data_IF_347181696183
#
_entry.id   IF_347181696183
#
_cell.length_a   1.000
_cell.length_b   1.000
_cell.length_c   1.000
_cell.angle_alpha   90.00
_cell.angle_beta   90.00
_cell.angle_gamma   90.00
#
_symmetry.space_group_name_H-M   'P 1'
#
loop_
_entity.id
_entity.type
_entity.pdbx_description
1 polymer ?
#
# COMPACT_ATOMS: atom_id res chain seq x y z
N UNK A 1 -13.86 -14.67 -11.34
CA UNK A 1 -12.78 -15.05 -12.38
C UNK A 1 -13.01 -14.48 -13.73
N UNK A 2 -14.36 -14.82 -14.50
CA UNK A 2 -14.81 -15.20 -15.68
C UNK A 2 -14.81 -13.65 -16.40
N UNK A 3 -15.29 -12.39 -15.42
CA UNK A 3 -14.99 -11.11 -15.54
C UNK A 3 -13.02 -10.92 -16.44
N UNK A 4 -12.52 -11.21 -15.38
CA UNK A 4 -11.05 -10.62 -15.70
C UNK A 4 -10.75 -11.47 -17.02
N UNK A 5 -10.77 -12.30 -17.54
CA UNK A 5 -10.46 -13.20 -18.50
C UNK A 5 -10.76 -12.03 -20.07
N UNK A 6 -12.05 -11.64 -19.97
CA UNK A 6 -12.91 -10.95 -21.11
C UNK A 6 -12.54 -9.34 -21.40
N UNK A 7 -11.70 -8.77 -20.14
CA UNK A 7 -11.27 -7.30 -19.93
C UNK A 7 -9.98 -7.74 -20.74
N UNK A 8 -9.39 -8.62 -20.46
CA UNK A 8 -7.57 -8.97 -21.34
C UNK A 8 -7.91 -8.82 -22.47
N UNK A 9 -8.78 -9.76 -23.10
CA UNK A 9 -9.05 -10.27 -24.83
C UNK A 9 -9.98 -8.98 -25.23
N UNK A 10 -10.67 -8.60 -24.64
CA UNK A 10 -10.79 -7.02 -24.90
C UNK A 10 -9.94 -6.09 -25.47
N UNK A 11 -9.10 -5.62 -24.44
CA UNK A 11 -7.70 -4.98 -24.24
C UNK A 11 -6.74 -5.57 -25.44
N UNK A 12 -6.74 -6.28 -25.52
CA UNK A 12 -5.65 -6.75 -26.66
C UNK A 12 -5.81 -6.93 -28.01
N UNK A 13 -7.38 -7.42 -28.37
CA UNK A 13 -8.05 -7.37 -29.82
C UNK A 13 -8.45 -5.94 -30.21
N UNK A 14 -9.18 -5.41 -29.26
CA UNK A 14 -9.71 -4.29 -29.80
C UNK A 14 -9.26 -3.43 -29.55
N UNK A 15 -8.37 -3.24 -28.94
CA UNK A 15 -7.54 -1.64 -28.12
C UNK A 15 -6.17 -1.44 -29.41
N UNK A 16 -6.29 -1.37 -30.71
CA UNK A 16 -5.23 -1.04 -31.04
C UNK A 16 -4.31 0.35 -30.82
N UNK A 17 -3.87 0.59 -29.99
CA UNK A 17 -2.88 1.74 -29.99
C UNK A 17 -2.17 2.17 -30.60
N UNK A 18 -3.42 3.78 -31.24
CA UNK A 18 -2.13 4.89 -32.07
C UNK A 18 -1.34 5.52 -30.95
N UNK A 19 -0.37 5.46 -30.65
CA UNK A 19 0.42 6.22 -30.12
C UNK A 19 0.47 7.40 -31.40
N UNK A 20 0.05 8.05 -32.27
CA UNK A 20 0.14 8.93 -33.12
C UNK A 20 1.48 10.27 -32.77
N UNK A 21 2.49 10.29 -32.40
CA UNK A 21 3.41 11.48 -32.33
C UNK A 21 3.93 11.63 -30.89
N UNK A 22 3.54 11.24 -29.54
CA UNK A 22 4.25 11.00 -28.31
C UNK A 22 5.25 9.93 -28.88
N UNK A 23 5.24 8.81 -29.44
CA UNK A 23 6.44 8.03 -29.18
C UNK A 23 7.33 8.11 -29.88
N UNK A 24 7.35 9.29 -30.72
CA UNK A 24 8.67 9.84 -31.73
C UNK A 24 9.42 10.05 -30.60
N UNK A 25 9.29 10.94 -29.99
CA UNK A 25 9.60 12.20 -28.97
C UNK A 25 10.41 11.30 -28.04
N UNK A 26 9.18 10.97 -27.33
CA UNK A 26 9.29 10.15 -26.25
C UNK A 26 10.58 8.77 -26.25
N UNK A 27 10.27 8.04 -27.12
CA UNK A 27 11.59 6.86 -27.22
C UNK A 27 12.61 7.21 -27.99
N UNK A 28 13.09 8.54 -28.63
CA UNK A 28 14.13 9.55 -29.20
C UNK A 28 14.71 10.43 -27.61
N UNK A 29 14.05 10.22 -26.83
CA UNK A 29 14.47 10.72 -25.47
C UNK A 29 14.68 9.61 -24.68
N UNK A 30 13.72 8.29 -24.51
CA UNK A 30 14.48 7.12 -23.78
C UNK A 30 15.40 6.83 -24.47
N UNK A 31 15.68 6.22 -25.55
CA UNK A 31 16.62 5.80 -26.12
C UNK A 31 17.84 5.89 -26.01
N UNK A 32 17.91 7.29 -25.17
CA UNK A 32 19.25 8.35 -24.89
C UNK A 32 19.75 7.63 -23.45
N UNK A 33 18.76 7.62 -22.47
CA UNK A 33 18.62 7.06 -21.61
C UNK A 33 18.97 5.63 -21.06
N UNK A 34 20.04 5.67 -20.16
CA UNK A 34 19.87 4.36 -19.57
C UNK A 34 19.19 3.74 -19.24
N UNK A 35 19.05 2.13 -18.86
CA UNK A 35 17.83 1.31 -18.54
C UNK A 35 17.29 2.21 -16.93
N UNK A 36 16.58 2.08 -16.47
CA UNK A 36 16.03 2.31 -15.37
C UNK A 36 16.21 1.12 -14.17
N UNK A 37 17.06 2.12 -13.04
CA UNK A 37 17.36 1.05 -11.86
C UNK A 37 16.35 0.20 -11.40
N UNK A 38 17.29 -1.37 -11.91
CA UNK A 38 16.12 -2.24 -11.61
C UNK A 38 16.14 -2.71 -9.90
N UNK A 39 16.66 -2.12 -8.88
CA UNK A 39 16.29 -2.14 -7.74
C UNK A 39 15.78 -1.63 -7.54
N UNK A 40 15.40 0.11 -7.81
CA UNK A 40 14.59 0.73 -7.65
C UNK A 40 12.97 0.51 -7.96
N UNK A 41 12.82 -0.31 -8.97
CA UNK A 41 11.56 -0.94 -10.13
C UNK A 41 11.21 -2.03 -8.75
N UNK A 42 12.06 -3.15 -8.28
CA UNK A 42 12.14 -4.29 -7.91
C UNK A 42 11.49 -3.57 -6.34
N UNK A 43 12.01 -2.72 -5.32
CA UNK A 43 11.63 -1.88 -4.42
C UNK A 43 10.20 -1.67 -4.04
N UNK A 44 9.75 -0.72 -5.55
CA UNK A 44 8.71 -0.55 -5.59
C UNK A 44 7.47 -1.53 -5.67
N UNK A 45 8.04 -2.33 -6.58
CA UNK A 45 7.14 -3.71 -7.20
C UNK A 45 7.09 -4.48 -5.47
N UNK A 46 7.99 -4.30 -4.77
CA UNK A 46 7.48 -5.41 -3.70
C UNK A 46 7.24 -4.33 -2.53
N UNK A 47 7.58 -3.08 -2.40
CA UNK A 47 6.39 -2.29 -1.25
C UNK A 47 4.96 -2.46 -1.79
N UNK A 48 5.06 -2.54 -2.79
CA UNK A 48 3.07 -2.29 -3.60
C UNK A 48 2.65 -3.41 -2.65
N UNK A 49 3.00 -4.67 -3.26
CA UNK A 49 2.68 -6.10 -3.28
C UNK A 49 2.40 -6.46 -1.16
N UNK A 50 3.52 -5.88 -0.28
CA UNK A 50 3.71 -5.39 0.77
C UNK A 50 2.26 -4.74 1.32
N UNK A 51 2.27 -3.30 0.84
CA UNK A 51 1.32 -2.90 1.24
C UNK A 51 0.13 -3.33 0.80
N UNK A 52 -0.62 -3.88 -0.29
CA UNK A 52 -1.87 -4.54 -0.50
C UNK A 52 -2.22 -6.06 0.23
N UNK A 53 -0.83 -6.51 0.38
CA UNK A 53 -1.03 -7.51 1.11
C UNK A 53 -1.24 -7.06 2.79
N UNK A 54 -0.82 -6.24 3.20
CA UNK A 54 -1.03 -6.03 5.03
C UNK A 54 -2.18 -5.51 5.09
N UNK A 55 -2.45 -4.57 3.92
CA UNK A 55 -3.67 -4.03 4.34
C UNK A 55 -5.29 -4.84 4.28
N UNK A 56 -5.26 -5.74 3.01
CA UNK A 56 -6.12 -6.91 2.76
C UNK A 56 -5.99 -8.09 3.69
N UNK A 57 -5.08 -8.32 4.90
CA UNK A 57 -4.93 -9.27 5.76
C UNK A 57 -5.90 -8.25 6.97
N UNK A 58 -5.68 -6.92 7.28
CA UNK A 58 -6.62 -6.33 8.19
C UNK A 58 -8.04 -6.67 7.85
N UNK A 59 -8.87 -6.57 6.19
CA UNK A 59 -9.82 -6.82 6.03
C UNK A 59 -10.36 -8.24 6.09
N UNK A 60 -9.46 -8.81 5.82
CA UNK A 60 -9.79 -10.78 5.87
C UNK A 60 -10.04 -11.09 6.95
N UNK A 61 -9.33 -10.46 8.02
CA UNK A 61 -9.06 -11.40 9.88
C UNK A 61 -9.77 -10.11 10.75
N UNK A 62 -9.88 -8.93 10.62
CA UNK A 62 -10.24 -7.75 11.31
C UNK A 62 -11.68 -8.24 12.06
N UNK A 63 -12.33 -8.90 11.18
CA UNK A 63 -13.59 -8.72 11.75
C UNK A 63 -13.86 -10.25 12.75
N UNK A 64 -13.11 -10.74 12.66
CA UNK A 64 -12.43 -12.42 13.21
C UNK A 64 -11.92 -12.16 14.38
N UNK A 65 -10.89 -11.49 14.19
CA UNK A 65 -10.29 -10.42 15.66
C UNK A 65 -11.00 -9.67 16.61
N UNK A 66 -11.57 -8.77 16.00
CA UNK A 66 -12.58 -7.92 16.98
C UNK A 66 -13.53 -9.03 17.55
N UNK A 67 -14.75 -10.26 16.86
CA UNK A 67 -15.26 -10.91 17.52
C UNK A 67 -14.70 -11.69 18.68
N UNK A 68 -13.61 -12.37 18.28
CA UNK A 68 -12.68 -13.75 18.76
C UNK A 68 -12.11 -12.72 20.55
N UNK A 69 -11.68 -11.78 20.00
CA UNK A 69 -10.36 -11.02 21.21
C UNK A 69 -11.49 -10.14 22.25
N UNK A 70 -12.32 -9.25 21.41
CA UNK A 70 -13.48 -8.48 22.43
C UNK A 70 -14.64 -9.22 22.76
N UNK A 71 -14.93 -10.40 22.22
CA UNK A 71 -16.24 -10.89 22.75
C UNK A 71 -17.63 -10.24 22.67
N UNK A 72 -17.45 -9.30 21.31
CA UNK A 72 -18.41 -8.30 20.77
C UNK A 72 -19.36 -9.49 19.79
N UNK A 73 -20.29 -8.52 19.59
CA UNK A 73 -21.79 -9.03 18.96
C UNK A 73 -21.11 -8.94 17.55
N UNK A 74 -21.84 -9.56 17.12
CA UNK A 74 -21.51 -9.74 15.21
C UNK A 74 -22.02 -8.37 14.60
N UNK A 75 -23.44 -8.10 15.16
CA UNK A 75 -23.87 -6.55 14.66
C UNK A 75 -22.98 -5.35 15.38
N UNK A 76 -22.33 -5.58 16.52
CA UNK A 76 -21.59 -4.04 17.28
C UNK A 76 -20.24 -4.81 16.09
N UNK A 77 -19.36 -5.62 15.75
CA UNK A 77 -18.36 -6.06 15.33
C UNK A 77 -18.74 -4.94 13.96
N UNK A 78 -19.69 -5.22 13.06
CA UNK A 78 -19.92 -4.96 11.17
C UNK A 78 -20.01 -3.20 12.39
N UNK A 79 -21.01 -2.85 12.94
CA UNK A 79 -20.92 -1.11 13.20
C UNK A 79 -19.50 -0.82 13.69
N UNK A 80 -18.56 -0.85 14.63
CA UNK A 80 -17.23 -0.59 15.13
C UNK A 80 -16.64 -1.07 13.75
N UNK A 81 -16.47 -1.64 12.98
CA UNK A 81 -15.44 -1.95 11.93
C UNK A 81 -16.10 -0.50 10.63
N UNK A 82 -17.06 -0.63 10.48
CA UNK A 82 -17.75 0.32 9.45
C UNK A 82 -17.67 1.85 10.13
N UNK A 83 -17.87 2.16 11.17
CA UNK A 83 -17.04 3.64 11.55
C UNK A 83 -15.68 3.95 11.19
N UNK A 84 -14.92 2.67 11.57
CA UNK A 84 -13.10 2.52 11.63
C UNK A 84 -12.87 3.41 10.25
N UNK A 85 -13.64 2.80 9.35
CA UNK A 85 -13.04 2.89 8.08
C UNK A 85 -13.67 3.91 7.39
N UNK A 86 -14.90 4.84 8.13
CA UNK A 86 -15.08 5.96 7.85
C UNK A 86 -14.13 6.64 7.99
N UNK A 87 -13.84 6.45 9.25
CA UNK A 87 -13.00 7.64 10.10
C UNK A 87 -11.65 7.48 9.93
N UNK A 88 -11.20 6.58 8.88
CA UNK A 88 -9.91 6.19 8.37
C UNK A 88 -9.80 6.65 6.41
N UNK A 89 -11.11 6.84 6.01
CA UNK A 89 -11.41 7.48 5.23
C UNK A 89 -11.43 9.18 4.91
N UNK A 90 -12.05 9.42 6.14
CA UNK A 90 -11.88 10.79 6.16
C UNK A 90 -10.48 11.61 6.82
N UNK A 91 -9.66 10.71 7.21
CA UNK A 91 -8.46 10.98 7.09
C UNK A 91 -7.52 11.55 6.55
N UNK A 92 -8.16 10.02 5.45
CA UNK A 92 -7.45 9.95 3.99
C UNK A 92 -7.69 11.03 3.09
N UNK A 93 -9.11 11.64 3.27
CA UNK A 93 -9.32 12.50 2.23
C UNK A 93 -8.39 13.93 3.05
N UNK A 94 -8.47 14.18 4.44
CA UNK A 94 -7.73 15.28 4.67
C UNK A 94 -6.53 15.03 4.21
N UNK A 95 -5.97 14.36 4.16
CA UNK A 95 -4.27 13.85 3.75
C UNK A 95 -4.71 14.40 2.23
N UNK A 96 -5.28 14.16 1.56
CA UNK A 96 -5.24 13.88 0.09
C UNK A 96 -5.31 15.99 -0.39
N UNK A 97 -6.38 16.54 0.58
CA UNK A 97 -6.80 18.02 0.12
C UNK A 97 -5.08 18.77 1.03
N UNK A 98 -4.62 17.84 1.99
CA UNK A 98 -2.86 18.39 1.91
C UNK A 98 -2.05 18.90 1.26
N UNK A 99 -2.06 17.61 0.23
CA UNK A 99 -1.19 17.25 -0.91
C UNK A 99 -1.91 18.73 -2.20
N UNK A 100 -3.12 18.62 -2.19
CA UNK A 100 -3.60 19.85 -3.16
C UNK A 100 -3.31 20.96 -2.74
N UNK A 101 -4.23 21.62 -1.37
CA UNK A 101 -4.41 22.73 -0.66
C UNK A 101 -2.74 23.09 -0.77
N UNK A 102 -2.21 22.54 0.39
CA UNK A 102 -0.69 22.61 1.04
C UNK A 102 0.33 22.69 0.02
N UNK A 103 0.19 21.95 -0.99
CA UNK A 103 1.20 21.16 -2.30
C UNK A 103 2.31 20.56 -1.27
N UNK A 104 1.96 20.00 -0.12
CA UNK A 104 3.07 18.42 0.29
C UNK A 104 4.09 18.17 -0.66
N UNK A 105 3.19 17.58 -1.87
CA UNK A 105 3.85 17.35 -2.83
C UNK A 105 5.36 18.09 -3.06
N UNK A 106 5.23 18.89 -3.17
CA UNK A 106 6.80 19.84 -3.17
C UNK A 106 7.30 20.27 -1.82
N UNK A 107 7.20 19.98 -0.90
CA UNK A 107 7.48 20.16 0.40
C UNK A 107 7.88 19.25 0.97
N UNK A 108 7.61 17.86 0.80
CA UNK A 108 7.87 16.95 1.44
C UNK A 108 8.53 15.58 0.51
N UNK A 109 9.58 14.99 0.79
CA UNK A 109 10.26 14.10 -0.41
C UNK A 109 9.30 12.77 0.26
N UNK A 110 9.04 12.25 -1.03
CA UNK A 110 8.13 11.13 -1.10
C UNK A 110 8.76 9.89 -0.80
N UNK A 111 10.19 9.96 -0.44
CA UNK A 111 10.77 8.88 -0.50
C UNK A 111 10.78 8.89 1.33
N UNK A 112 11.05 9.59 1.96
CA UNK A 112 10.82 9.68 3.14
C UNK A 112 9.39 9.40 3.58
N UNK A 113 8.63 9.69 2.79
CA UNK A 113 7.06 9.67 3.30
C UNK A 113 6.71 7.92 3.30
N UNK A 114 7.26 7.19 2.15
CA UNK A 114 6.79 5.65 1.79
C UNK A 114 7.58 5.22 2.97
N UNK A 115 8.87 5.64 3.25
CA UNK A 115 9.61 4.70 4.91
C UNK A 115 9.06 5.03 5.96
N UNK A 116 8.27 6.24 6.66
CA UNK A 116 7.47 6.59 7.49
C UNK A 116 5.96 5.82 7.35
N UNK A 117 5.66 5.82 6.41
CA UNK A 117 4.20 4.80 5.94
C UNK A 117 4.13 3.36 6.14
N UNK A 118 5.57 3.21 6.26
CA UNK A 118 5.93 1.70 6.47
C UNK A 118 5.90 1.37 7.38
N UNK A 119 6.54 2.53 8.61
CA UNK A 119 6.83 2.86 9.64
C UNK A 119 5.54 2.72 10.25
N UNK A 120 4.81 3.41 10.30
CA UNK A 120 3.19 3.52 10.74
C UNK A 120 2.49 1.93 10.68
N UNK A 121 2.21 1.57 9.38
CA UNK A 121 1.64 0.25 9.42
C UNK A 121 2.65 -0.69 10.93
N UNK A 122 3.92 -0.91 10.34
CA UNK A 122 4.26 -1.46 11.77
C UNK A 122 3.88 -0.82 12.74
N UNK A 123 4.28 0.07 13.67
CA UNK A 123 3.48 0.79 14.89
C UNK A 123 2.07 0.13 14.99
N UNK A 124 1.00 0.23 13.68
CA UNK A 124 -0.12 -0.41 13.88
C UNK A 124 0.02 -1.77 14.83
N UNK A 125 0.44 -2.23 14.08
CA UNK A 125 0.60 -3.99 14.11
C UNK A 125 1.25 -4.02 15.95
N UNK A 126 2.31 -3.20 15.98
CA UNK A 126 2.99 -3.02 17.61
C UNK A 126 2.29 -3.09 19.03
N UNK A 127 1.27 -1.89 18.35
CA UNK A 127 0.41 -1.13 19.35
C UNK A 127 -0.78 -2.37 19.59
N UNK A 128 -1.34 -2.87 18.92
CA UNK A 128 -2.17 -3.81 18.45
C UNK A 128 -2.04 -5.05 19.43
N UNK A 129 -0.98 -5.63 19.10
CA UNK A 129 -0.19 -6.59 19.53
C UNK A 129 -0.48 -7.30 21.26
N UNK A 130 -0.83 -8.48 21.18
CA UNK A 130 -1.43 -9.06 22.24
C UNK A 130 0.00 -9.42 23.15
N UNK A 131 0.59 -8.39 24.27
CA UNK A 131 1.91 -8.28 24.99
C UNK A 131 1.42 -9.36 25.70
N UNK A 132 2.47 -9.81 26.15
CA UNK A 132 2.09 -11.00 27.28
C UNK A 132 2.17 -10.43 28.64
N UNK A 133 1.74 -8.42 28.52
CA UNK A 133 2.14 -8.58 30.06
C UNK A 133 1.05 -7.81 30.87
N UNK A 134 -0.40 -8.75 30.10
CA UNK A 134 -1.34 -8.48 31.10
C UNK A 134 -2.30 -9.77 31.38
N UNK A 135 -2.33 -10.42 32.53
CA UNK A 135 -2.37 -11.29 33.16
C UNK A 135 -3.85 -12.06 32.44
N UNK A 136 -4.75 -10.72 32.14
CA UNK A 136 -6.38 -11.34 31.83
C UNK A 136 -6.53 -12.27 30.53
N UNK A 137 -6.75 -13.09 30.56
CA UNK A 137 -7.12 -14.09 28.92
C UNK A 137 -8.43 -13.51 28.79
N UNK A 138 -8.36 -14.05 27.41
CA UNK A 138 -9.74 -13.42 26.61
C UNK A 138 -11.11 -14.21 27.20
N UNK A 139 -12.34 -13.95 27.07
CA UNK A 139 -13.69 -14.73 27.20
C UNK A 139 -13.45 -15.91 26.34
N UNK A 140 -13.42 -17.25 27.10
CA UNK A 140 -13.63 -18.30 26.37
C UNK A 140 -15.25 -18.84 26.59
N UNK A 141 -15.58 -19.38 25.47
CA UNK A 141 -17.32 -19.74 25.78
C UNK A 141 -17.35 -21.54 25.40
N UNK A 142 -17.79 -21.88 25.87
CA UNK A 142 -17.97 -23.48 25.67
C UNK A 142 -19.39 -23.59 24.80
N UNK A 143 -19.50 -24.73 23.66
CA UNK A 143 -21.19 -24.81 23.06
C UNK A 143 -22.40 -24.92 23.88
N UNK A 144 -22.09 -24.80 25.15
CA UNK A 144 -22.81 -25.35 25.99
C UNK A 144 -23.46 -23.51 26.95
N UNK A 145 -22.62 -22.49 26.56
CA UNK A 145 -22.94 -21.46 26.94
C UNK A 145 -23.96 -20.71 26.40
N UNK A 146 -24.77 -20.05 27.37
CA UNK A 146 -25.93 -19.09 26.48
C UNK A 146 -25.68 -18.11 25.93
N UNK A 147 -24.72 -17.46 25.77
CA UNK A 147 -23.81 -16.17 25.45
C UNK A 147 -22.60 -16.74 24.74
N UNK A 148 -22.63 -17.21 23.18
CA UNK A 148 -21.55 -17.52 22.25
C UNK A 148 -20.78 -16.69 21.99
N UNK A 149 -20.08 -15.85 22.50
CA UNK A 149 -19.17 -14.16 22.95
C UNK A 149 -17.94 -14.91 23.09
N UNK A 150 -16.56 -14.45 22.19
CA UNK A 150 -15.46 -14.52 22.47
C UNK A 150 -14.62 -15.93 21.62
N UNK A 151 -13.81 -16.21 22.57
CA UNK A 151 -12.85 -17.85 21.48
C UNK A 151 -13.69 -19.31 21.93
N UNK A 152 -14.29 -20.31 20.94
CA UNK A 152 -14.49 -21.26 21.29
C UNK A 152 -12.98 -22.11 21.20
N UNK A 153 -13.20 -23.09 22.32
CA UNK A 153 -12.05 -24.04 22.93
C UNK A 153 -11.88 -24.74 21.69
N UNK A 154 -12.93 -25.44 21.38
CA UNK A 154 -13.36 -26.51 20.45
C UNK A 154 -12.89 -26.22 19.19
N UNK A 155 -13.10 -25.10 18.60
CA UNK A 155 -12.72 -24.57 17.18
C UNK A 155 -11.17 -24.37 17.40
N UNK A 156 -10.45 -23.81 18.12
CA UNK A 156 -9.72 -22.95 18.20
C UNK A 156 -8.29 -23.43 19.04
N UNK A 157 -7.35 -24.07 19.19
CA UNK A 157 -6.40 -24.51 19.97
C UNK A 157 -5.48 -23.62 20.73
N UNK A 158 -5.88 -22.48 20.22
CA UNK A 158 -4.91 -21.45 21.16
C UNK A 158 -5.65 -20.59 21.97
N UNK A 159 -6.68 -20.42 21.93
CA UNK A 159 -7.71 -19.62 23.00
C UNK A 159 -7.52 -19.58 24.40
N UNK A 160 -6.50 -20.37 25.21
CA UNK A 160 -5.99 -20.43 26.24
C UNK A 160 -4.90 -19.69 26.68
N UNK A 161 -4.09 -19.69 25.67
CA UNK A 161 -2.71 -18.75 25.55
C UNK A 161 -2.53 -17.23 25.47
N UNK A 162 -4.00 -16.23 25.08
CA UNK A 162 -4.47 -15.16 24.43
C UNK A 162 -5.01 -14.37 25.77
N UNK A 163 -3.79 -12.78 25.44
CA UNK A 163 -4.35 -11.96 26.83
C UNK A 163 -5.29 -11.22 26.37
N UNK A 164 -5.28 -10.51 27.18
CA UNK A 164 -6.88 -9.52 26.69
C UNK A 164 -5.96 -8.16 25.94
N UNK A 165 -7.01 -7.37 25.42
CA UNK A 165 -6.12 -6.12 24.38
C UNK A 165 -7.53 -5.23 24.67
N UNK A 166 -7.33 -4.07 24.79
CA UNK A 166 -8.11 -3.04 25.03
C UNK A 166 -8.61 -2.56 23.35
N UNK A 167 -10.19 -2.47 23.42
CA UNK A 167 -10.92 -2.60 22.17
C UNK A 167 -10.65 -0.65 21.67
N UNK A 168 -10.45 0.07 22.50
CA UNK A 168 -10.70 1.67 22.01
C UNK A 168 -8.77 2.04 21.48
N UNK A 169 -7.86 1.14 22.28
CA UNK A 169 -6.72 1.14 21.67
C UNK A 169 -6.01 0.88 20.05
N UNK A 170 -7.07 -0.34 20.01
CA UNK A 170 -7.15 -0.94 18.29
C UNK A 170 -7.43 -0.18 17.39
N UNK A 171 -9.21 0.43 17.78
CA UNK A 171 -9.53 1.49 16.54
C UNK A 171 -9.20 2.72 16.44
N UNK A 172 -8.63 3.28 18.03
CA UNK A 172 -8.14 4.44 17.69
C UNK A 172 -6.53 4.46 16.72
N UNK A 173 -5.80 3.52 17.20
CA UNK A 173 -4.30 3.19 16.33
C UNK A 173 -4.72 2.96 15.18
N UNK A 174 -5.79 2.29 14.30
CA UNK A 174 -6.47 1.88 13.65
C UNK A 174 -6.68 3.11 12.70
N UNK A 175 -7.59 4.21 13.16
CA UNK A 175 -7.56 5.38 12.42
C UNK A 175 -6.55 6.22 12.25
N UNK A 176 -5.77 6.20 13.50
CA UNK A 176 -4.59 7.27 13.35
C UNK A 176 -3.14 7.02 11.97
N UNK A 177 -2.60 5.49 12.75
CA UNK A 177 -1.52 5.04 11.73
C UNK A 177 -1.97 4.45 10.19
N UNK A 178 -2.86 3.81 10.21
CA UNK A 178 -3.65 3.15 9.09
C UNK A 178 -4.21 4.40 8.12
N UNK A 179 -5.00 5.02 8.77
CA UNK A 179 -5.35 6.51 8.17
C UNK A 179 -3.97 7.52 7.81
N UNK A 180 -3.10 7.73 8.08
CA UNK A 180 -2.50 8.42 7.68
C UNK A 180 -1.29 7.39 7.01
N UNK A 181 -1.04 6.41 7.52
CA UNK A 181 -0.32 5.93 6.16
C UNK A 181 -0.45 5.31 4.99
N UNK A 182 -1.44 4.29 4.79
CA UNK A 182 -1.89 3.94 3.76
C UNK A 182 -2.30 5.26 2.26
N UNK A 183 -2.79 6.73 2.33
CA UNK A 183 -3.38 7.45 1.62
C UNK A 183 -1.45 7.67 1.23
N UNK A 184 -0.85 7.99 2.10
CA UNK A 184 0.88 8.35 1.93
C UNK A 184 1.42 7.23 0.97
N UNK A 185 1.29 6.14 1.56
CA UNK A 185 1.59 4.78 0.51
C UNK A 185 1.33 5.06 -0.86
N UNK A 186 -0.06 5.00 -0.95
CA UNK A 186 -0.64 5.12 -2.10
C UNK A 186 -0.02 6.30 -3.20
N UNK A 187 -0.12 7.68 -2.51
CA UNK A 187 0.53 8.52 -3.39
C UNK A 187 2.00 8.97 -3.38
N UNK A 188 2.66 8.23 -2.33
CA UNK A 188 3.95 8.63 -2.43
C UNK A 188 4.96 7.47 -3.22
N UNK A 189 4.37 6.19 -2.85
CA UNK A 189 4.89 5.18 -3.82
C UNK A 189 4.61 5.16 -5.24
N UNK A 190 3.52 6.01 -5.89
CA UNK A 190 3.40 6.30 -7.20
C UNK A 190 4.01 7.15 -7.43
N UNK A 191 4.53 8.00 -7.19
CA UNK A 191 5.39 9.47 -7.07
C UNK A 191 6.85 8.74 -7.25
N UNK A 192 7.45 8.21 -6.24
CA UNK A 192 8.60 7.36 -6.34
C UNK A 192 8.85 6.36 -7.80
N UNK A 193 8.01 5.24 -8.07
CA UNK A 193 7.73 4.73 -9.35
C UNK A 193 8.05 5.63 -10.98
N UNK A 194 7.02 6.76 -10.79
CA UNK A 194 7.24 7.31 -11.54
C UNK A 194 8.31 8.35 -11.93
N UNK A 195 9.13 8.61 -10.78
CA UNK A 195 10.35 9.52 -10.70
C UNK A 195 11.41 8.30 -11.68
N UNK A 196 11.22 7.23 -10.65
CA UNK A 196 12.12 6.07 -11.20
C UNK A 196 12.54 6.08 -12.85
N UNK A 197 10.87 5.53 -13.12
CA UNK A 197 10.96 5.18 -14.64
C UNK A 197 11.10 6.47 -15.65
N UNK A 198 10.77 7.90 -15.21
CA UNK A 198 10.82 8.83 -16.31
C UNK A 198 10.38 9.35 -16.91
N UNK A 199 10.58 9.41 -18.50
CA UNK A 199 9.89 9.47 -19.08
C UNK A 199 10.08 8.06 -20.17
N UNK A 200 10.17 7.05 -19.92
CA UNK A 200 10.05 5.80 -20.39
C UNK A 200 8.67 5.33 -20.46
N UNK A 201 8.13 3.89 -21.05
CA UNK A 201 6.76 3.48 -20.89
C UNK A 201 6.70 3.06 -19.89
N UNK A 202 5.93 4.39 -19.78
CA UNK A 202 5.45 4.59 -17.94
C UNK A 202 4.42 3.07 -17.76
N UNK A 203 3.10 3.08 -18.93
CA UNK A 203 1.80 2.13 -18.92
C UNK A 203 2.59 0.59 -18.23
N UNK A 204 3.42 0.19 -18.77
CA UNK A 204 4.33 -0.92 -18.81
C UNK A 204 4.25 -1.16 -17.37
N UNK A 205 5.10 -0.15 -16.63
CA UNK A 205 5.53 -0.55 -15.18
C UNK A 205 4.56 -0.03 -14.55
N UNK A 206 3.70 0.66 -14.51
CA UNK A 206 2.15 0.76 -13.92
C UNK A 206 1.74 -0.35 -14.02
N UNK A 207 1.33 -0.98 -15.24
CA UNK A 207 0.80 -2.34 -15.09
C UNK A 207 1.26 -3.47 -14.35
N UNK A 208 2.68 -3.91 -14.29
CA UNK A 208 3.42 -4.52 -13.28
C UNK A 208 2.74 -4.01 -11.77
N UNK A 209 3.00 -2.55 -11.94
CA UNK A 209 2.79 -2.33 -10.25
C UNK A 209 1.21 -2.44 -9.68
N UNK A 210 0.19 -2.62 -10.41
CA UNK A 210 -0.78 -2.96 -10.21
C UNK A 210 -0.98 -4.32 -10.00
N UNK A 211 -0.74 -4.89 -10.55
CA UNK A 211 -0.45 -6.60 -10.67
C UNK A 211 0.29 -6.77 -9.14
N UNK A 212 1.35 -6.43 -9.03
CA UNK A 212 1.50 -6.81 -7.72
C UNK A 212 0.66 -6.68 -6.78
N UNK A 213 0.10 -5.42 -6.67
CA UNK A 213 -1.47 -4.97 -5.73
C UNK A 213 -2.10 -5.87 -5.53
N UNK A 214 -2.84 -6.32 -7.19
CA UNK A 214 -3.78 -7.54 -7.21
C UNK A 214 -3.18 -8.61 -6.63
N UNK A 215 -1.97 -8.93 -6.61
CA UNK A 215 -1.59 -10.71 -6.15
C UNK A 215 -1.48 -10.62 -5.16
N UNK A 216 -0.90 -9.25 -3.63
CA UNK A 216 -1.33 -8.89 -2.26
C UNK A 216 -2.21 -9.08 -2.11
N UNK A 217 -3.45 -8.68 -2.34
CA UNK A 217 -4.89 -8.40 -2.11
C UNK A 217 -5.21 -10.31 -2.42
N UNK A 218 -4.81 -10.98 -3.27
CA UNK A 218 -5.09 -12.38 -3.54
C UNK A 218 -4.83 -13.06 -2.80
N UNK A 219 -3.29 -13.11 -1.78
CA UNK A 219 -2.77 -13.98 -1.47
C UNK A 219 -3.18 -13.86 0.08
N UNK A 220 -3.38 -12.78 0.35
CA UNK A 220 -2.98 -12.00 1.66
C UNK A 220 -4.61 -13.02 2.56
N UNK A 221 -5.74 -13.16 2.04
CA UNK A 221 -6.73 -13.96 2.46
C UNK A 221 -6.40 -15.23 2.84
N UNK A 222 -6.01 -15.69 1.74
CA UNK A 222 -5.89 -17.67 1.93
C UNK A 222 -4.73 -17.45 2.64
N UNK A 223 -3.49 -17.38 2.90
CA UNK A 223 -2.29 -17.36 3.64
C UNK A 223 -3.01 -17.19 5.05
N UNK A 224 -2.98 -16.04 5.32
CA UNK A 224 -3.40 -15.28 6.56
C UNK A 224 -4.32 -16.16 7.14
N UNK A 225 -5.71 -16.20 6.89
CA UNK A 225 -6.83 -17.34 7.10
C UNK A 225 -6.52 -18.73 7.88
N UNK A 226 -5.53 -19.40 7.24
CA UNK A 226 -5.02 -20.71 7.41
C UNK A 226 -3.81 -20.40 8.58
N UNK A 227 -3.28 -19.41 8.59
CA UNK A 227 -1.58 -18.83 9.47
C UNK A 227 -3.13 -18.94 11.14
N UNK A 228 -4.14 -17.96 10.62
CA UNK A 228 -5.12 -17.51 11.92
C UNK A 228 -5.66 -18.84 12.54
N UNK A 229 -6.48 -19.71 11.53
CA UNK A 229 -6.53 -21.47 12.26
C UNK A 229 -6.44 -21.81 12.91
N UNK A 230 -4.70 -22.04 12.75
CA UNK A 230 -3.33 -23.25 12.76
C UNK A 230 -2.55 -22.61 13.93
N UNK A 231 -2.30 -21.28 13.89
CA UNK A 231 -1.44 -20.65 15.13
C UNK A 231 -2.09 -19.92 15.56
N UNK A 232 -3.36 -19.19 15.23
CA UNK A 232 -3.66 -18.17 16.00
C UNK A 232 -3.05 -16.54 15.45
N UNK A 233 -3.78 -15.86 15.97
CA UNK A 233 -3.59 -13.85 15.83
C UNK A 233 -1.97 -13.62 15.79
N UNK A 234 -1.66 -14.06 16.98
CA UNK A 234 -0.23 -13.49 17.60
C UNK A 234 0.84 -13.95 16.15
N UNK A 235 1.09 -14.84 15.42
CA UNK A 235 1.55 -15.47 14.70
C UNK A 235 1.21 -14.50 13.23
N UNK A 236 -0.05 -14.30 13.09
CA UNK A 236 -0.46 -13.11 11.91
C UNK A 236 -0.04 -11.83 12.32
N UNK A 237 -0.24 -11.20 13.77
CA UNK A 237 0.40 -10.41 13.70
C UNK A 237 1.81 -9.60 13.58
N UNK A 238 2.75 -10.69 13.82
CA UNK A 238 3.87 -11.25 14.17
C UNK A 238 4.30 -11.54 12.94
N UNK A 239 4.10 -11.92 11.60
CA UNK A 239 4.15 -11.53 10.43
C UNK A 239 3.85 -10.47 9.87
N UNK A 240 3.03 -9.35 10.26
CA UNK A 240 2.32 -7.84 9.90
C UNK A 240 3.22 -7.07 10.43
N UNK A 241 3.80 -7.59 11.80
CA UNK A 241 5.24 -6.23 12.27
C UNK A 241 6.38 -6.57 10.97
N UNK A 242 6.63 -7.55 10.73
CA UNK A 242 8.15 -8.23 10.62
C UNK A 242 8.13 -7.30 8.77
N UNK A 243 6.80 -7.83 8.29
CA UNK A 243 6.96 -7.43 6.82
C UNK A 243 6.83 -5.88 6.39
N UNK A 244 6.52 -5.29 6.62
CA UNK A 244 6.28 -3.69 6.79
C UNK A 244 7.13 -3.14 7.35
N UNK A 245 8.23 -3.70 8.19
CA UNK A 245 8.81 -3.19 8.86
C UNK A 245 10.12 -3.56 8.09
N UNK A 246 10.90 -4.73 7.87
CA UNK A 246 11.48 -5.00 6.85
C UNK A 246 11.50 -4.44 5.23
N UNK A 247 10.53 -4.20 5.10
CA UNK A 247 10.40 -3.43 4.29
C UNK A 247 10.63 -2.23 4.19
N UNK A 248 10.56 -1.33 5.31
CA UNK A 248 11.02 0.02 5.75
C UNK A 248 12.36 0.26 5.82
N UNK A 249 13.14 -0.94 6.47
CA UNK A 249 14.63 -1.16 6.33
C UNK A 249 14.94 -1.31 5.35
N UNK A 250 14.60 -2.48 4.26
CA UNK A 250 15.21 -2.19 2.72
C UNK A 250 15.05 -1.20 2.08
N UNK A 251 14.19 -0.08 2.55
CA UNK A 251 13.96 1.05 1.64
C UNK A 251 14.90 1.89 2.04
N UNK A 252 15.39 2.11 3.25
CA UNK A 252 16.13 2.99 4.00
C UNK A 252 17.75 2.52 3.49
N UNK A 253 17.80 1.12 3.30
CA UNK A 253 19.23 0.94 3.33
C UNK A 253 19.58 1.19 1.88
N UNK A 254 18.35 0.90 0.68
CA UNK A 254 18.75 1.35 -0.62
C UNK A 254 18.12 2.68 -0.73
N UNK A 255 18.36 3.66 0.35
CA UNK A 255 17.40 4.89 -0.35
C UNK A 255 18.27 6.05 -1.20
N UNK A 256 19.88 5.41 -1.46
CA UNK A 256 20.41 5.92 -2.61
C UNK A 256 20.05 5.90 -3.40
N UNK A 257 19.41 4.44 -3.88
CA UNK A 257 18.97 3.71 -5.40
C UNK A 257 18.11 4.84 -5.86
N UNK A 258 17.28 4.75 -4.91
CA UNK A 258 15.61 5.69 -5.16
C UNK A 258 15.69 6.96 -5.61
N UNK A 259 17.07 7.69 -5.96
CA UNK A 259 17.11 8.53 -6.64
C UNK A 259 16.32 9.14 -7.72
N UNK A 260 15.59 10.30 -7.83
CA UNK A 260 14.54 10.53 -8.96
C UNK A 260 15.88 10.80 -10.33
N UNK A 261 15.78 10.07 -11.18
CA UNK A 261 16.81 10.81 -12.99
C UNK A 261 16.30 11.83 -13.02
N UNK A 262 17.67 12.45 -12.54
CA UNK A 262 18.06 13.56 -13.47
C UNK A 262 18.10 13.98 -14.79
N UNK A 263 17.29 14.33 -15.42
CA UNK A 263 17.18 14.28 -16.75
C UNK A 263 17.73 15.95 -17.02
N UNK A 264 19.21 15.88 -17.29
CA UNK A 264 20.01 17.04 -17.48
C UNK A 264 19.55 18.01 -18.87
N UNK A 265 18.44 18.73 -18.37
CA UNK A 265 17.94 19.81 -19.48
C UNK A 265 19.13 20.39 -20.36
N UNK A 266 19.74 18.88 -21.06
CA UNK A 266 20.39 19.96 -21.98
C UNK A 266 19.55 20.27 -23.92
N UNK A 267 18.71 21.13 -23.92
CA UNK A 267 17.56 21.16 -24.53
C UNK A 267 17.24 22.43 -24.60
N UNK A 268 17.34 23.34 -23.50
CA UNK A 268 17.09 25.26 -24.10
C UNK A 268 18.47 25.53 -24.42
N UNK A 269 18.72 25.21 -25.22
CA UNK A 269 20.53 26.03 -25.52
C UNK A 269 20.03 26.00 -27.25
N UNK A 270 19.32 24.86 -27.77
CA UNK A 270 18.78 24.40 -29.59
C UNK A 270 17.43 25.49 -29.90
N UNK A 271 16.73 25.73 -29.00
CA UNK A 271 15.45 26.14 -29.67
C UNK A 271 15.43 27.70 -29.89
N UNK A 272 16.80 28.29 -29.30
CA UNK A 272 16.81 29.61 -29.21
C UNK A 272 17.77 30.13 -30.27
N UNK A 273 18.30 29.59 -31.28
CA UNK A 273 18.86 29.94 -32.55
C UNK A 273 18.38 29.71 -33.93
N UNK A 274 17.22 29.05 -33.85
CA UNK A 274 16.26 28.75 -34.96
C UNK A 274 14.96 29.47 -36.00
N UNK A 275 14.68 30.62 -34.61
CA UNK A 275 13.88 31.12 -35.13
C UNK A 275 14.08 32.86 -35.31
N UNK A 276 15.22 33.23 -35.27
CA UNK A 276 16.12 34.27 -35.59
C UNK A 276 16.09 34.02 -37.20
N UNK A 277 16.62 32.80 -37.50
CA UNK A 277 17.53 32.49 -39.23
C UNK A 277 16.11 32.69 -39.56
N UNK A 278 14.79 32.78 -39.20
CA UNK A 278 13.87 32.56 -40.69
C UNK A 278 13.01 34.02 -40.73
N UNK A 279 13.34 35.36 -40.04
CA UNK A 279 12.58 36.48 -40.12
C UNK A 279 13.74 37.37 -40.73
N UNK A 280 14.87 36.73 -41.10
CA UNK A 280 15.61 37.53 -41.89
C UNK A 280 15.45 37.24 -43.51
N UNK A 281 14.60 36.57 -43.95
CA UNK A 281 14.56 36.06 -44.90
C UNK A 281 12.94 36.49 -46.10
N UNK A 282 12.53 37.18 -45.34
CA UNK A 282 11.02 37.95 -45.37
C UNK A 282 11.21 39.33 -45.83
N UNK A 283 12.47 40.16 -45.63
CA UNK A 283 12.05 41.58 -45.27
C UNK A 283 12.96 41.48 -46.31
N UNK A 284 13.73 41.36 -47.90
CA UNK A 284 13.96 42.43 -48.87
C UNK A 284 13.26 41.76 -49.76
#
# INVERSE_FOLDING_TARGET
>A
MQNGLLTIVITRFFFTEIYAGIESKQSESAKNLEPPNKIALALCFTGRFVQFFTFACLEAIGASYVETIFAETKENVVQFLAITNISTALVAMAVYFGYIFCQLGQRVVARKVVILALISFGLFYTTTFLWPFTNDTIKIYSENDTDQLGCNRNRFSWCDSLPKSNKWIYFSAFVLFVGLGWPNMVVCLGNVLSSVIGPRNQAYYQGIFQACAGAGRLLAPIIMSSIYHNFGPRFVWSIEIAMPLTMALIFTVFYRHLTPLQIEKNHEELDGTSDTAITSKITT
#
